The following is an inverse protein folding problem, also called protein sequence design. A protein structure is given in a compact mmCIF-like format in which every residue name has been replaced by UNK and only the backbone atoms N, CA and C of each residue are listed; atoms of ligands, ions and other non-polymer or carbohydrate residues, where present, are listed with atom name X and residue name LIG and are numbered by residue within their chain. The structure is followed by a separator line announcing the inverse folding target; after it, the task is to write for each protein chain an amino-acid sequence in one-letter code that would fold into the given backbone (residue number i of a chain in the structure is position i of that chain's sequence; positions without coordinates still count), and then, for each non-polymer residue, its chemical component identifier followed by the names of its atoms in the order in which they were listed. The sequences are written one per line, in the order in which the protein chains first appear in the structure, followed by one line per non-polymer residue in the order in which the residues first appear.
data_IF_956344191634
#
_entry.id   IF_956344191634
#
_cell.length_a   1.000
_cell.length_b   1.000
_cell.length_c   1.000
_cell.angle_alpha   90.00
_cell.angle_beta   90.00
_cell.angle_gamma   90.00
#
_symmetry.space_group_name_H-M   'P 1'
#
loop_
_entity.id
_entity.type
_entity.pdbx_description
1 polymer ?
#
# COMPACT_ATOMS: atom_id res chain seq x y z
N UNK A 1 -20.88 -1.34 19.58
CA UNK A 1 -20.18 -2.07 18.58
C UNK A 1 -19.03 -1.21 18.47
N UNK A 2 -17.64 -1.73 17.79
CA UNK A 2 -16.85 -0.88 17.74
C UNK A 2 -16.06 -1.35 16.25
N UNK A 3 -16.23 -0.30 15.08
CA UNK A 3 -15.53 -0.46 13.92
C UNK A 3 -14.27 -0.15 13.93
N UNK A 4 -13.43 -1.28 13.46
CA UNK A 4 -11.91 -0.61 13.61
C UNK A 4 -11.59 -0.38 12.44
N UNK A 5 -11.18 1.39 12.86
CA UNK A 5 -10.30 1.60 11.27
C UNK A 5 -9.05 1.13 11.44
N UNK A 6 -9.08 0.56 10.20
CA UNK A 6 -7.61 -0.04 9.77
C UNK A 6 -6.82 1.97 9.18
N UNK A 7 -5.83 1.66 9.54
CA UNK A 7 -4.74 2.74 8.49
C UNK A 7 -3.60 1.83 8.33
N UNK A 8 -4.69 2.55 6.69
CA UNK A 8 -3.89 2.02 5.19
C UNK A 8 -3.31 3.27 4.98
N UNK A 9 -1.77 2.72 4.57
CA UNK A 9 -0.61 3.56 3.80
C UNK A 9 -0.36 3.10 2.48
N UNK A 10 -0.20 3.50 0.90
CA UNK A 10 0.07 2.96 0.18
C UNK A 10 1.21 4.00 -0.31
N UNK A 11 2.54 3.36 -0.64
CA UNK A 11 3.55 3.59 -1.16
C UNK A 11 4.26 3.97 -2.35
N UNK A 12 3.92 4.79 -3.23
CA UNK A 12 3.89 4.55 -4.55
C UNK A 12 4.86 5.58 -5.07
N UNK A 13 5.15 5.12 -6.10
CA UNK A 13 5.96 5.88 -7.27
C UNK A 13 5.48 6.44 -8.22
N UNK A 14 5.16 7.75 -8.82
CA UNK A 14 4.42 8.21 -10.03
C UNK A 14 4.52 7.92 -11.07
N UNK A 15 5.74 7.29 -11.20
CA UNK A 15 6.05 6.96 -12.74
C UNK A 15 5.73 4.98 -12.73
N UNK A 16 5.31 4.76 -11.79
CA UNK A 16 4.93 3.20 -11.43
C UNK A 16 3.65 2.49 -12.09
N UNK A 17 3.45 1.58 -13.10
CA UNK A 17 2.30 1.21 -13.93
C UNK A 17 1.64 0.66 -12.75
N UNK A 18 2.84 -0.71 -11.60
CA UNK A 18 1.87 -1.76 -10.71
C UNK A 18 1.50 -0.57 -9.62
N UNK A 19 2.34 0.27 -9.48
CA UNK A 19 1.54 1.40 -8.80
C UNK A 19 0.09 2.24 -8.85
N UNK A 20 0.00 2.16 -9.85
CA UNK A 20 -1.27 2.64 -10.67
C UNK A 20 -2.41 1.73 -10.32
N UNK A 21 -2.14 0.71 -10.84
CA UNK A 21 -2.95 -0.79 -10.62
C UNK A 21 -3.70 -0.91 -9.09
N UNK A 22 -2.66 -0.92 -8.11
CA UNK A 22 -3.18 -1.15 -6.83
C UNK A 22 -3.69 0.46 -6.37
N UNK A 23 -3.73 1.91 -6.53
CA UNK A 23 -4.27 2.63 -6.69
C UNK A 23 -5.59 2.57 -7.23
N UNK A 24 -6.13 2.06 -8.50
CA UNK A 24 -7.23 1.98 -8.89
C UNK A 24 -8.04 0.65 -7.87
N UNK A 25 -7.38 -0.88 -7.82
CA UNK A 25 -7.94 -1.87 -6.97
C UNK A 25 -8.40 -1.02 -5.75
N UNK A 26 -7.70 -0.58 -4.78
CA UNK A 26 -8.25 0.30 -3.46
C UNK A 26 -9.30 1.16 -3.79
N UNK A 27 -9.23 2.15 -4.77
CA UNK A 27 -10.23 3.02 -4.80
C UNK A 27 -11.71 1.86 -5.45
N UNK A 28 -11.39 1.21 -6.38
CA UNK A 28 -12.45 -0.16 -6.88
C UNK A 28 -13.05 -0.44 -5.50
N UNK A 29 -12.65 -0.73 -4.42
CA UNK A 29 -13.08 -1.39 -3.23
C UNK A 29 -13.62 -0.45 -2.22
N UNK A 30 -13.50 0.70 -2.65
CA UNK A 30 -13.97 1.85 -1.93
C UNK A 30 -13.40 2.07 -0.28
N UNK A 31 -12.15 1.85 -0.50
CA UNK A 31 -11.49 1.83 1.04
C UNK A 31 -10.81 2.66 1.09
N UNK A 32 -10.73 3.89 2.21
CA UNK A 32 -10.12 5.37 2.58
C UNK A 32 -8.93 4.89 2.93
N UNK A 33 -7.28 5.24 2.53
CA UNK A 33 -6.33 5.24 2.38
C UNK A 33 -5.09 6.08 2.27
N UNK A 34 -4.18 6.13 2.82
CA UNK A 34 -3.52 7.76 2.10
C UNK A 34 -2.07 7.08 1.03
N UNK A 35 -2.53 8.11 0.19
CA UNK A 35 -1.45 7.75 -1.31
C UNK A 35 -0.18 8.42 -0.63
N UNK A 36 0.91 8.02 -0.78
CA UNK A 36 2.64 8.78 -0.48
C UNK A 36 2.94 8.63 -1.60
N UNK A 37 3.26 9.66 -2.12
CA UNK A 37 4.37 9.91 -3.21
C UNK A 37 5.91 9.76 -2.51
N UNK A 38 6.88 8.73 -2.93
CA UNK A 38 7.76 8.46 -2.26
C UNK A 38 8.76 9.23 -3.38
N UNK A 39 9.10 9.57 -4.15
CA UNK A 39 9.78 10.64 -4.82
C UNK A 39 9.95 12.05 -4.37
N UNK A 40 8.34 12.32 -4.06
CA UNK A 40 8.15 13.92 -3.65
C UNK A 40 8.45 14.19 -2.12
N UNK A 41 8.65 12.98 -1.32
CA UNK A 41 9.14 13.20 0.21
C UNK A 41 10.20 11.92 0.66
N UNK A 42 11.66 12.61 0.95
CA UNK A 42 12.53 11.62 1.47
C UNK A 42 12.45 11.02 2.45
N UNK A 43 11.71 11.46 3.39
CA UNK A 43 11.37 11.03 4.52
C UNK A 43 10.56 9.70 4.31
N UNK A 44 9.70 9.84 3.59
CA UNK A 44 8.70 8.38 3.10
C UNK A 44 9.21 7.33 2.09
N UNK A 45 9.92 7.66 1.39
CA UNK A 45 11.24 6.30 0.72
C UNK A 45 11.75 6.18 1.96
N UNK A 46 12.57 6.52 2.95
CA UNK A 46 13.00 6.26 3.60
C UNK A 46 12.41 5.15 4.47
N UNK A 47 10.99 5.27 4.89
CA UNK A 47 9.93 4.87 6.04
C UNK A 47 9.72 3.62 5.05
N UNK A 48 9.70 3.67 3.32
CA UNK A 48 8.88 2.71 2.78
C UNK A 48 10.22 1.73 2.85
N UNK A 49 11.25 2.06 2.77
CA UNK A 49 12.69 0.80 2.50
C UNK A 49 12.80 0.22 4.32
N UNK A 50 12.41 0.63 5.18
CA UNK A 50 12.71 0.24 6.27
C UNK A 50 11.47 -0.66 6.65
N UNK A 51 10.22 -0.44 6.45
CA UNK A 51 9.24 -1.25 6.23
C UNK A 51 9.14 -2.61 5.46
N UNK A 52 9.71 -2.33 3.97
CA UNK A 52 9.65 -3.49 3.09
C UNK A 52 10.95 -3.85 2.84
N UNK A 53 12.21 -3.68 3.40
CA UNK A 53 13.45 -3.78 3.01
C UNK A 53 13.87 -3.85 1.61
N UNK A 54 13.32 -2.76 0.87
CA UNK A 54 13.49 -3.02 -0.51
C UNK A 54 13.14 -1.24 -0.79
N UNK A 55 13.24 -1.11 -1.98
CA UNK A 55 13.33 0.22 -2.51
C UNK A 55 12.11 0.29 -3.43
N UNK A 56 11.62 -0.70 -3.55
CA UNK A 56 10.69 -0.96 -4.65
C UNK A 56 9.26 -1.05 -4.45
N UNK A 57 8.25 -0.11 -5.76
CA UNK A 57 7.35 0.22 -5.79
C UNK A 57 6.22 -0.55 -6.12
N UNK A 58 4.98 -1.16 -5.70
CA UNK A 58 4.51 -0.41 -4.39
C UNK A 58 4.56 -1.03 -3.11
N UNK A 59 3.93 -0.55 -2.06
CA UNK A 59 4.46 -1.07 -1.01
C UNK A 59 2.87 -0.56 -0.33
N UNK A 60 2.29 -1.71 0.55
CA UNK A 60 1.15 -1.19 1.47
C UNK A 60 1.42 -1.56 3.04
N UNK A 61 0.92 -0.81 3.85
CA UNK A 61 1.21 -0.73 5.41
C UNK A 61 -0.58 -0.93 5.95
N UNK A 62 -0.91 -1.79 6.48
CA UNK A 62 -2.21 -1.99 6.72
C UNK A 62 -1.98 -2.40 8.37
N UNK A 63 -2.11 -1.03 8.96
CA UNK A 63 -1.81 -1.49 10.67
C UNK A 63 -0.42 -2.03 10.98
N UNK A 64 0.40 -2.17 10.01
CA UNK A 64 1.77 -2.70 10.35
C UNK A 64 2.04 -3.56 9.63
N UNK A 65 0.80 -4.49 9.05
CA UNK A 65 0.93 -5.49 7.86
C UNK A 65 1.61 -5.26 6.56
N UNK A 66 2.85 -5.36 5.84
CA UNK A 66 3.27 -5.15 4.86
C UNK A 66 3.33 -6.20 3.89
N UNK A 67 3.06 -5.61 2.18
CA UNK A 67 2.67 -6.11 1.42
C UNK A 67 4.00 -5.58 0.36
N UNK A 68 4.65 -5.49 0.16
CA UNK A 68 6.07 -5.20 -1.22
C UNK A 68 5.61 -5.99 -2.28
N UNK A 69 5.81 -5.07 -3.20
CA UNK A 69 6.14 -5.36 -5.14
C UNK A 69 5.61 -6.79 -4.90
N UNK A 70 4.23 -5.84 -5.38
CA UNK A 70 3.04 -6.53 -5.94
C UNK A 70 1.99 -6.06 -6.69
N UNK A 71 1.45 -7.25 -7.60
CA UNK A 71 0.41 -6.84 -8.45
C UNK A 71 -1.23 -6.68 -7.97
N UNK A 72 -2.28 -7.05 -8.47
CA UNK A 72 -3.59 -6.67 -8.48
C UNK A 72 -3.98 -7.99 -7.73
N UNK A 73 -3.53 -9.26 -8.17
CA UNK A 73 -3.46 -10.66 -7.96
C UNK A 73 -3.12 -10.91 -6.19
N UNK A 74 -1.75 -10.54 -5.79
CA UNK A 74 -1.35 -10.80 -4.56
C UNK A 74 -1.82 -9.45 -3.87
N UNK A 75 -2.15 -8.43 -4.14
CA UNK A 75 -3.67 -7.50 -2.96
C UNK A 75 -4.37 -7.79 -2.99
N UNK A 76 -5.16 -8.76 -4.00
CA UNK A 76 -6.53 -9.41 -3.25
C UNK A 76 -6.18 -10.57 -2.69
N UNK A 77 -5.36 -11.28 -2.41
CA UNK A 77 -5.03 -12.23 -1.51
C UNK A 77 -4.91 -11.94 -0.35
N UNK A 78 -3.88 -10.57 -0.65
CA UNK A 78 -3.61 -10.47 1.07
C UNK A 78 -4.75 -9.74 1.72
N UNK A 79 -5.52 -9.00 0.88
CA UNK A 79 -6.88 -8.06 1.49
C UNK A 79 -7.63 -9.63 2.44
N UNK A 80 -7.85 -10.31 1.82
CA UNK A 80 -8.83 -11.76 1.75
C UNK A 80 -8.24 -12.20 3.21
N UNK A 81 -6.71 -12.32 3.66
CA UNK A 81 -6.35 -12.58 4.88
C UNK A 81 -6.52 -11.48 5.82
N UNK A 82 -6.66 -10.39 5.62
CA UNK A 82 -6.87 -9.42 6.48
C UNK A 82 -8.20 -9.33 6.95
N UNK A 83 -9.12 -9.54 6.47
CA UNK A 83 -10.91 -9.81 6.56
C UNK A 83 -11.01 -11.38 7.28
N UNK A 84 -10.24 -11.87 7.58
CA UNK A 84 -10.18 -12.97 8.75
C UNK A 84 -10.08 -12.86 9.80
#
# INVERSE_FOLDING_TARGET
MVVKRKRIRLFIKPYCGWCHKAVHWLDEQGVAYEKIDVIADETAYDEMIRLSGQDLAPVLDVDGKILADFGPEQLADFWKKLEK
#
